data_IF_249557112944
#
_entry.id   IF_249557112944
#
_cell.length_a   1.000
_cell.length_b   1.000
_cell.length_c   1.000
_cell.angle_alpha   90.00
_cell.angle_beta   90.00
_cell.angle_gamma   90.00
#
_symmetry.space_group_name_H-M   'P 1'
#
loop_
_entity.id
_entity.type
_entity.pdbx_description
1 polymer ?
#
# COMPACT_ATOMS: atom_id res chain seq x y z
N UNK A 1 2.58 8.98 -14.38
CA UNK A 1 1.79 9.72 -13.23
C UNK A 1 1.64 8.68 -12.21
N UNK A 2 1.18 7.17 -12.48
CA UNK A 2 1.21 6.27 -10.94
C UNK A 2 2.37 6.00 -10.69
N UNK A 3 3.60 6.45 -11.15
CA UNK A 3 5.30 6.42 -10.64
C UNK A 3 6.06 6.98 -9.74
N UNK A 4 5.04 8.60 -9.44
CA UNK A 4 5.59 9.00 -8.60
C UNK A 4 4.89 8.38 -7.01
N UNK A 5 3.79 7.84 -7.40
CA UNK A 5 3.20 7.79 -6.17
C UNK A 5 4.07 6.27 -5.96
N UNK A 6 4.30 5.17 -6.60
CA UNK A 6 5.15 3.84 -6.18
C UNK A 6 6.59 4.40 -5.96
N UNK A 7 6.86 5.50 -6.45
CA UNK A 7 8.33 6.01 -5.52
C UNK A 7 8.61 6.67 -4.48
N UNK A 8 7.44 7.30 -4.26
CA UNK A 8 7.33 7.71 -2.96
C UNK A 8 7.08 6.67 -1.67
N UNK A 9 6.01 5.23 -1.96
CA UNK A 9 5.90 4.23 -0.84
C UNK A 9 6.76 3.72 -0.90
N UNK A 10 7.05 2.99 -2.01
CA UNK A 10 8.44 2.32 -2.15
C UNK A 10 10.06 3.02 -1.29
N UNK A 11 10.11 4.14 -1.36
CA UNK A 11 10.80 5.36 -0.36
C UNK A 11 10.83 4.77 1.07
N UNK A 12 9.40 5.47 1.38
CA UNK A 12 9.22 4.92 2.85
C UNK A 12 9.56 3.74 3.24
N UNK A 13 8.89 2.58 2.41
CA UNK A 13 9.13 1.29 2.77
C UNK A 13 10.64 1.03 3.01
N UNK A 14 11.75 1.01 1.68
CA UNK A 14 12.82 0.48 1.59
C UNK A 14 13.67 1.47 2.56
N UNK A 15 13.20 2.50 3.28
CA UNK A 15 13.96 4.01 4.55
C UNK A 15 15.25 2.42 5.22
N UNK A 16 16.22 2.88 5.07
CA UNK A 16 16.90 1.93 6.27
C UNK A 16 16.59 2.23 7.52
N UNK A 17 15.66 2.95 7.88
CA UNK A 17 15.20 3.78 9.18
C UNK A 17 13.50 2.87 9.45
N UNK A 18 13.34 1.99 8.44
CA UNK A 18 12.01 1.43 8.30
C UNK A 18 11.99 0.11 9.42
N UNK A 19 11.69 0.17 10.91
CA UNK A 19 11.64 -0.52 11.82
C UNK A 19 10.57 -1.74 12.16
N UNK A 20 9.62 -1.33 11.34
CA UNK A 20 8.11 -1.93 11.36
C UNK A 20 7.35 -1.59 9.84
N UNK A 21 6.70 -2.51 9.49
CA UNK A 21 5.63 -2.89 8.70
C UNK A 21 4.73 -3.70 8.98
N UNK A 22 3.55 -3.30 8.45
CA UNK A 22 2.18 -4.14 8.52
C UNK A 22 1.11 -3.62 7.14
N UNK A 23 0.36 -4.57 6.56
CA UNK A 23 -0.82 -4.72 6.23
C UNK A 23 -1.59 -5.80 6.27
N UNK A 24 -2.97 -5.34 5.77
CA UNK A 24 -4.06 -6.01 5.85
C UNK A 24 -4.66 -6.88 4.88
N UNK A 25 -3.95 -6.83 3.71
CA UNK A 25 -4.33 -7.03 2.28
C UNK A 25 -3.51 -8.37 1.50
N UNK A 26 -4.24 -9.10 1.20
CA UNK A 26 -3.60 -10.23 0.53
C UNK A 26 -3.84 -9.45 -1.30
N UNK A 27 -2.82 -8.90 -1.94
CA UNK A 27 -2.65 -8.50 -3.55
C UNK A 27 -3.27 -9.45 -4.64
N UNK A 28 -3.23 -10.51 -4.48
CA UNK A 28 -3.86 -11.83 -5.28
C UNK A 28 -5.42 -11.38 -5.50
N UNK A 29 -6.40 -11.20 -4.12
CA UNK A 29 -7.86 -10.48 -4.20
C UNK A 29 -7.70 -9.53 -5.04
N UNK A 30 -7.08 -8.34 -4.77
CA UNK A 30 -7.16 -6.92 -5.29
C UNK A 30 -7.27 -6.79 -6.57
N UNK A 31 -6.80 -7.95 -7.18
CA UNK A 31 -6.98 -8.44 -8.88
C UNK A 31 -8.32 -8.51 -9.45
N UNK A 32 -8.90 -9.48 -8.55
CA UNK A 32 -10.03 -10.26 -9.17
C UNK A 32 -11.17 -9.01 -8.39
N UNK A 33 -11.15 -8.67 -7.32
CA UNK A 33 -12.09 -7.17 -6.94
C UNK A 33 -11.73 -6.10 -8.28
N UNK A 34 -10.83 -5.68 -8.25
CA UNK A 34 -10.52 -5.00 -9.51
C UNK A 34 -11.27 -5.46 -10.50
N UNK A 35 -10.90 -6.48 -11.35
CA UNK A 35 -11.46 -6.85 -12.20
C UNK A 35 -13.02 -6.69 -12.63
N UNK A 36 -13.96 -7.18 -11.29
CA UNK A 36 -15.27 -7.38 -10.99
C UNK A 36 -16.12 -5.64 -10.83
N UNK A 37 -15.02 -5.22 -10.07
CA UNK A 37 -15.63 -3.85 -9.44
C UNK A 37 -15.33 -2.50 -10.22
N UNK A 38 -14.03 -2.90 -10.64
CA UNK A 38 -13.21 -1.48 -11.56
C UNK A 38 -12.57 -0.77 -10.16
N UNK A 39 -12.63 -1.57 -9.00
CA UNK A 39 -11.96 -0.30 -7.65
C UNK A 39 -11.14 -1.52 -7.38
N UNK A 40 -10.04 -0.92 -6.66
CA UNK A 40 -9.53 -2.18 -5.43
C UNK A 40 -8.32 -1.03 -4.63
N UNK A 41 -7.80 -1.27 -3.62
CA UNK A 41 -6.65 -0.75 -2.54
C UNK A 41 -6.27 -1.24 -1.63
N UNK A 42 -5.32 -1.02 -0.80
CA UNK A 42 -4.36 -1.18 0.18
C UNK A 42 -4.12 0.09 0.92
N UNK A 43 -3.65 -0.65 2.19
CA UNK A 43 -3.36 0.34 3.23
C UNK A 43 -1.84 -0.19 3.91
N UNK A 44 -0.78 0.57 4.22
CA UNK A 44 0.24 0.35 4.64
C UNK A 44 0.66 0.96 6.01
N UNK A 45 1.09 0.62 7.46
CA UNK A 45 1.74 0.98 8.28
C UNK A 45 2.97 1.05 8.26
N UNK A 46 3.94 2.03 8.34
CA UNK A 46 5.25 1.93 8.72
C UNK A 46 5.82 2.61 9.59
N UNK A 47 6.62 1.76 10.17
CA UNK A 47 7.33 2.42 11.63
C UNK A 47 8.99 3.03 11.26
N UNK A 48 9.11 4.05 11.71
CA UNK A 48 10.57 4.54 11.03
C UNK A 48 11.36 5.10 12.52
N UNK A 49 12.31 4.73 12.89
CA UNK A 49 13.25 5.51 14.07
C UNK A 49 13.88 6.22 13.08
N UNK A 50 13.87 7.42 14.30
CA UNK A 50 15.03 8.35 13.68
C UNK A 50 15.71 9.12 15.61
N UNK A 51 16.90 8.62 15.89
CA UNK A 51 16.95 8.57 17.13
C UNK A 51 16.20 8.33 17.71
N UNK A 52 15.91 8.90 18.88
CA UNK A 52 14.69 8.51 20.27
C UNK A 52 13.54 8.69 19.69
N UNK A 53 13.21 9.18 18.45
CA UNK A 53 11.85 9.33 17.81
C UNK A 53 11.36 8.10 17.20
N UNK A 54 10.16 8.06 17.20
CA UNK A 54 9.39 7.18 16.40
C UNK A 54 8.42 7.79 15.16
N UNK A 55 8.46 7.61 14.33
CA UNK A 55 7.67 8.48 12.94
C UNK A 55 6.79 7.06 12.48
N UNK A 56 5.85 7.54 12.28
CA UNK A 56 4.15 6.54 11.49
C UNK A 56 3.98 6.94 10.88
N UNK A 57 4.21 6.28 9.36
CA UNK A 57 3.23 6.53 8.23
C UNK A 57 2.10 5.51 8.08
N UNK A 58 0.98 6.04 7.68
CA UNK A 58 -0.23 5.55 6.98
C UNK A 58 -0.15 5.67 6.02
N UNK A 59 -0.86 4.31 4.61
CA UNK A 59 -0.67 4.65 3.47
C UNK A 59 -1.37 4.41 3.25
N UNK A 60 -2.45 4.94 2.05
CA UNK A 60 -3.73 4.66 1.77
C UNK A 60 -3.76 4.55 0.45
N UNK A 61 -4.46 3.44 -0.39
CA UNK A 61 -4.34 3.98 -1.75
C UNK A 61 -5.44 2.93 -2.40
N UNK A 62 -6.17 3.91 -3.24
CA UNK A 62 -7.24 3.58 -4.49
C UNK A 62 -7.16 3.61 -5.58
N UNK A 63 -7.30 2.41 -5.89
CA UNK A 63 -7.76 2.81 -7.48
C UNK A 63 -9.00 2.22 -8.35
N UNK A 64 -9.01 3.41 -8.83
CA UNK A 64 -10.69 3.72 -9.69
C UNK A 64 -10.72 3.48 -11.18
N UNK A 65 -11.39 2.47 -11.96
CA UNK A 65 -11.63 2.35 -13.06
C UNK A 65 -12.66 3.39 -13.93
N UNK A 66 -11.82 3.76 -14.44
CA UNK A 66 -13.12 5.00 -15.55
C UNK A 66 -14.34 4.58 -16.11
N UNK A 67 -15.10 5.05 -15.24
CA UNK A 67 -17.07 4.45 -15.55
C UNK A 67 -17.61 3.24 -14.57
N UNK A 68 -16.30 3.01 -13.97
CA UNK A 68 -16.94 2.05 -12.86
C UNK A 68 -18.24 2.53 -11.95
N UNK A 69 -17.98 3.40 -12.03
CA UNK A 69 -19.05 4.49 -11.09
C UNK A 69 -21.01 4.19 -11.68
N UNK A 70 -20.32 3.56 -13.41
CA UNK A 70 -22.01 3.77 -13.94
C UNK A 70 -22.16 2.51 -14.56
N UNK A 71 -22.22 1.52 -12.89
CA UNK A 71 -22.44 0.17 -13.32
C UNK A 71 -21.76 -0.63 -13.46
N UNK A 72 -21.77 -1.96 -13.67
CA UNK A 72 -21.25 -3.24 -13.91
C UNK A 72 -20.70 -3.67 -14.88
N UNK A 73 -19.57 -3.80 -15.35
CA UNK A 73 -18.82 -4.03 -16.47
C UNK A 73 -18.32 -5.42 -16.53
N UNK A 74 -18.57 -5.94 -18.48
CA UNK A 74 -18.00 -7.14 -18.15
C UNK A 74 -16.64 -7.19 -17.68
N UNK A 75 -15.45 -6.31 -17.64
CA UNK A 75 -14.29 -6.49 -17.51
C UNK A 75 -13.85 -4.88 -17.69
N UNK A 76 -12.82 -4.41 -16.70
CA UNK A 76 -11.81 -3.08 -16.33
C UNK A 76 -10.84 -3.45 -17.32
N UNK A 77 -10.24 -4.67 -17.58
CA UNK A 77 -8.77 -4.93 -18.06
C UNK A 77 -8.63 -3.90 -19.23
N UNK A 78 -8.84 -3.54 -20.01
CA UNK A 78 -8.00 -2.48 -21.37
C UNK A 78 -8.32 -1.12 -20.63
N UNK A 79 -9.06 -0.92 -19.33
CA UNK A 79 -9.76 0.27 -19.24
C UNK A 79 -8.85 1.14 -18.02
N UNK A 80 -8.55 1.83 -18.71
CA UNK A 80 -7.91 3.42 -17.56
C UNK A 80 -8.32 3.58 -16.47
N UNK A 81 -7.89 4.50 -15.12
CA UNK A 81 -8.46 4.91 -14.02
C UNK A 81 -7.12 5.96 -13.17
N UNK A 82 -8.13 6.27 -12.76
CA UNK A 82 -7.38 7.43 -11.40
C UNK A 82 -6.66 6.51 -10.26
N UNK A 83 -5.68 7.08 -9.70
CA UNK A 83 -4.79 6.17 -8.67
C UNK A 83 -5.11 7.44 -7.36
N UNK A 84 -5.30 7.49 -6.06
CA UNK A 84 -5.27 7.85 -4.86
C UNK A 84 -4.61 7.51 -4.08
N UNK A 85 -3.76 8.32 -3.80
CA UNK A 85 -2.97 7.91 -2.37
C UNK A 85 -2.76 8.87 -1.61
N UNK A 86 -3.52 8.16 -0.51
CA UNK A 86 -2.98 9.43 1.31
C UNK A 86 -1.90 8.64 1.54
N UNK A 87 -1.02 9.51 2.11
CA UNK A 87 0.16 9.43 3.22
C UNK A 87 -0.02 10.10 4.20
N UNK A 88 0.02 9.59 5.62
CA UNK A 88 -0.14 10.35 6.63
C UNK A 88 0.80 10.29 7.16
N UNK A 89 1.62 11.61 7.60
CA UNK A 89 2.35 11.17 9.33
C UNK A 89 2.13 11.33 10.49
N UNK A 90 2.35 10.56 11.46
CA UNK A 90 2.25 10.85 13.23
C UNK A 90 3.51 11.21 13.78
N UNK A 91 3.77 12.16 14.20
CA UNK A 91 5.05 12.56 14.78
C UNK A 91 4.51 13.02 16.30
N UNK A 92 4.97 11.88 17.65
CA UNK A 92 4.40 12.19 19.00
C UNK A 92 2.89 12.96 19.25
N UNK A 93 1.78 12.12 18.49
CA UNK A 93 0.97 12.70 18.15
C UNK A 93 -0.14 13.53 17.06
N UNK A 94 0.68 13.74 16.60
CA UNK A 94 0.39 15.02 15.48
C UNK A 94 0.46 14.51 14.28
N UNK A 95 -0.74 14.44 13.67
CA UNK A 95 -1.24 13.45 12.06
C UNK A 95 -1.08 15.02 11.40
N UNK A 96 -0.01 14.50 10.48
CA UNK A 96 -0.22 15.44 9.25
C UNK A 96 -0.49 14.56 8.18
N UNK A 97 -1.29 15.24 6.61
CA UNK A 97 -1.08 14.08 5.80
C UNK A 97 -1.03 15.28 4.52
N UNK A 98 -0.48 14.34 3.58
CA UNK A 98 -0.66 14.76 1.89
C UNK A 98 -1.12 13.80 0.91
N UNK A 99 -1.60 14.41 -0.02
CA UNK A 99 -2.78 13.74 -1.27
C UNK A 99 -1.87 13.13 -1.96
N UNK A 100 -1.83 12.24 -3.29
CA UNK A 100 -0.67 12.06 -4.36
C UNK A 100 -1.78 11.45 -5.68
N UNK A 101 -2.34 12.16 -6.60
CA UNK A 101 -3.07 11.85 -7.78
C UNK A 101 -2.58 11.26 -8.65
N UNK A 102 -2.52 9.94 -9.33
CA UNK A 102 -2.42 9.71 -10.46
C UNK A 102 -2.81 9.06 -11.07
N UNK A 103 -2.88 8.73 -12.66
CA UNK A 103 -3.72 7.99 -13.70
C UNK A 103 -2.60 7.10 -14.03
N UNK A 104 -3.62 5.72 -14.68
CA UNK A 104 -2.54 4.05 -15.27
C UNK A 104 -3.80 4.12 -16.57
N UNK A 105 -3.44 3.45 -17.71
CA UNK A 105 -3.80 3.80 -18.69
C UNK A 105 -4.36 2.01 -18.76
N UNK A 106 -4.45 0.94 -18.56
CA UNK A 106 -4.86 -0.39 -17.98
C UNK A 106 -4.74 -0.96 -16.83
N UNK A 107 -5.06 -2.00 -16.91
CA UNK A 107 -5.15 -3.11 -15.68
C UNK A 107 -3.56 -3.81 -15.38
N UNK A 108 -3.17 -3.92 -16.50
CA UNK A 108 -1.35 -4.23 -16.78
C UNK A 108 -0.66 -2.94 -16.30
N UNK A 109 -1.10 -1.97 -16.00
CA UNK A 109 -0.13 -1.01 -16.00
C UNK A 109 -0.19 -0.74 -14.42
N UNK A 110 -1.61 -0.52 -14.18
CA UNK A 110 -1.83 -0.78 -12.74
C UNK A 110 -1.09 -1.85 -11.90
N UNK A 111 -1.53 -2.87 -12.34
CA UNK A 111 -1.01 -4.02 -11.70
C UNK A 111 0.73 -4.89 -11.69
N UNK A 112 1.01 -3.72 -12.49
CA UNK A 112 2.20 -3.84 -12.37
C UNK A 112 3.51 -2.92 -11.30
N UNK A 113 2.43 -1.88 -11.19
CA UNK A 113 2.79 -0.84 -9.88
C UNK A 113 2.35 -1.23 -8.85
N UNK A 114 1.20 -2.07 -8.50
CA UNK A 114 1.22 -2.69 -7.32
C UNK A 114 2.40 -3.87 -6.62
N UNK A 115 2.85 -4.68 -7.70
CA UNK A 115 3.84 -5.28 -8.00
C UNK A 115 5.40 -4.96 -7.11
N UNK A 116 5.42 -3.54 -8.09
CA UNK A 116 6.72 -3.16 -7.46
C UNK A 116 6.19 -2.54 -5.92
N UNK A 117 5.54 -2.19 -5.76
CA UNK A 117 4.83 -2.17 -3.90
C UNK A 117 5.40 -3.20 -3.56
N UNK A 118 4.74 -4.18 -3.65
CA UNK A 118 4.37 -5.50 -2.86
C UNK A 118 5.81 -6.05 -2.78
N UNK A 119 6.68 -6.21 -4.15
CA UNK A 119 7.95 -6.58 -4.22
C UNK A 119 8.74 -5.93 -2.93
N UNK A 120 8.70 -4.80 -2.72
CA UNK A 120 9.71 -3.55 -1.80
C UNK A 120 9.30 -4.26 -0.52
N UNK A 121 8.14 -3.98 -0.10
CA UNK A 121 6.76 -4.46 0.96
C UNK A 121 7.81 -6.18 1.15
N UNK A 122 7.90 -7.40 0.48
CA UNK A 122 8.30 -8.19 0.86
C UNK A 122 9.39 -8.23 1.01
N UNK A 123 10.55 -7.50 0.20
CA UNK A 123 12.40 -7.57 0.82
C UNK A 123 12.19 -6.99 1.50
N UNK A 124 11.55 -5.63 2.15
CA UNK A 124 11.78 -5.16 3.76
C UNK A 124 11.23 -6.35 4.60
N UNK A 125 10.24 -6.66 4.40
CA UNK A 125 9.36 -7.49 5.36
C UNK A 125 10.39 -8.70 6.19
N UNK A 126 11.15 -9.33 5.16
CA UNK A 126 12.11 -10.51 4.92
C UNK A 126 13.16 -10.01 6.07
N UNK A 127 14.04 -8.74 6.03
CA UNK A 127 15.06 -8.43 6.45
C UNK A 127 14.46 -7.85 8.11
N UNK A 128 13.09 -7.71 8.54
CA UNK A 128 12.64 -7.46 10.08
C UNK A 128 11.88 -8.45 10.48
N UNK A 129 11.78 -9.87 9.40
CA UNK A 129 11.41 -11.17 10.19
C UNK A 129 11.73 -12.25 9.38
N UNK A 130 13.15 -12.39 9.78
CA UNK A 130 14.11 -13.75 8.84
C UNK A 130 13.33 -14.99 9.36
N UNK A 131 12.75 -15.87 8.36
CA UNK A 131 12.56 -16.96 8.77
C UNK A 131 10.89 -17.17 8.80
N UNK A 132 10.30 -16.39 8.40
CA UNK A 132 8.75 -16.55 8.50
C UNK A 132 8.36 -17.33 7.40
N UNK A 133 7.33 -18.81 7.21
CA UNK A 133 6.90 -19.22 6.23
C UNK A 133 5.90 -18.92 5.42
N UNK A 134 5.36 -19.22 4.68
CA UNK A 134 3.57 -18.94 3.92
C UNK A 134 2.87 -18.39 4.07
N UNK A 135 2.05 -18.15 4.56
CA UNK A 135 0.63 -17.73 3.99
C UNK A 135 0.20 -16.92 5.64
N UNK A 136 0.78 -15.63 5.74
CA UNK A 136 0.05 -14.80 6.65
C UNK A 136 -1.12 -14.12 5.76
N UNK A 137 -2.22 -14.03 6.71
CA UNK A 137 -3.18 -13.27 5.81
C UNK A 137 -2.87 -11.33 6.56
N UNK A 138 -2.62 -11.74 7.30
CA UNK A 138 -2.13 -10.33 8.02
C UNK A 138 -0.44 -10.40 8.33
N UNK A 139 0.55 -9.35 7.50
CA UNK A 139 1.69 -9.59 7.37
C UNK A 139 1.85 -8.35 8.44
N UNK A 140 2.63 -8.64 9.58
CA UNK A 140 3.44 -7.52 10.76
C UNK A 140 4.62 -8.08 10.94
N UNK A 141 5.59 -6.74 10.70
CA UNK A 141 6.84 -6.94 11.27
C UNK A 141 7.15 -5.96 12.32
N UNK A 142 7.67 -6.04 13.50
CA UNK A 142 8.67 -4.99 14.02
C UNK A 142 7.78 -4.14 14.27
N UNK A 143 6.47 -4.00 14.80
CA UNK A 143 5.66 -3.48 15.29
C UNK A 143 4.97 -3.72 16.56
N UNK A 144 4.81 -4.26 17.33
CA UNK A 144 4.37 -4.29 18.93
C UNK A 144 2.61 -4.44 18.56
N UNK A 145 2.19 -6.10 19.43
CA UNK A 145 0.84 -6.01 19.21
C UNK A 145 0.00 -5.46 19.82
N UNK A 146 0.09 -4.74 20.69
CA UNK A 146 -0.24 -3.19 21.39
C UNK A 146 -0.01 -2.26 20.42
N UNK A 147 0.81 -2.02 19.85
CA UNK A 147 1.01 -0.58 18.78
C UNK A 147 0.64 -0.47 17.24
N UNK A 148 -0.37 -1.63 17.34
CA UNK A 148 -0.59 -2.08 15.76
C UNK A 148 -2.04 -1.64 15.72
N UNK A 149 -2.21 -0.69 14.58
CA UNK A 149 -3.92 0.18 14.16
C UNK A 149 -4.73 -0.41 13.35
N UNK A 150 -3.32 -1.63 12.15
CA UNK A 150 -3.79 -2.52 10.98
C UNK A 150 -4.86 -3.25 12.48
N UNK A 151 -5.97 -2.98 12.47
CA UNK A 151 -7.05 -4.03 13.29
C UNK A 151 -8.19 -3.36 13.17
N UNK A 152 -9.15 -4.34 12.55
CA UNK A 152 -10.70 -3.60 12.87
C UNK A 152 -11.22 -4.08 14.18
#
# INVERSE_FOLDING_TARGET
MTKRIVAEVVKLISSPRTTGLATLRHYPMERRIYQRFGTCGFSLEILQSEGDKKRRFYVLVEARARGSAKGPKKSYERVGGDVRCVIAEDVDGVLKYRVLRGRYRNMAELFKSVEEVRSAFYERYRTLKPGVAEKEIFHVAGIPDDELLLGV
#
